data_IF_563056593224
#
_entry.id   IF_563056593224
#
_cell.length_a   1.000
_cell.length_b   1.000
_cell.length_c   1.000
_cell.angle_alpha   90.00
_cell.angle_beta   90.00
_cell.angle_gamma   90.00
#
_symmetry.space_group_name_H-M   'P 1'
#
loop_
_entity.id
_entity.type
_entity.pdbx_description
1 polymer ?
#
# COMPACT_ATOMS: atom_id res chain seq x y z
N UNK A 1 36.35 44.03 -36.51
CA UNK A 1 34.78 42.52 -36.87
C UNK A 1 35.36 41.71 -35.92
N UNK A 2 36.53 40.71 -36.59
CA UNK A 2 37.43 39.52 -36.19
C UNK A 2 37.49 39.40 -34.86
N UNK A 3 37.55 40.64 -34.30
CA UNK A 3 38.12 40.19 -32.15
C UNK A 3 36.88 40.29 -31.43
N UNK A 4 35.66 40.71 -31.44
CA UNK A 4 34.65 40.82 -31.37
C UNK A 4 34.00 39.24 -30.98
N UNK A 5 33.96 38.46 -32.40
CA UNK A 5 33.47 37.15 -32.44
C UNK A 5 34.16 36.03 -31.49
N UNK A 6 35.50 35.88 -31.92
CA UNK A 6 36.25 35.50 -31.39
C UNK A 6 36.19 35.78 -29.83
N UNK A 7 36.14 36.76 -28.86
CA UNK A 7 35.36 36.76 -27.70
C UNK A 7 34.11 36.39 -27.38
N UNK A 8 33.11 36.50 -28.19
CA UNK A 8 31.69 35.97 -28.28
C UNK A 8 31.80 34.20 -28.20
N UNK A 9 33.02 33.91 -29.23
CA UNK A 9 33.01 32.14 -29.12
C UNK A 9 33.85 31.53 -28.08
N UNK A 10 34.23 32.71 -27.17
CA UNK A 10 35.39 32.17 -26.53
C UNK A 10 33.93 31.92 -25.23
N UNK A 11 33.48 33.10 -24.91
CA UNK A 11 32.40 33.17 -23.58
C UNK A 11 31.73 31.88 -23.73
N UNK A 12 30.68 31.31 -25.36
CA UNK A 12 29.82 30.98 -25.52
C UNK A 12 30.36 29.40 -25.49
N UNK A 13 31.26 29.09 -25.36
CA UNK A 13 32.67 27.81 -25.28
C UNK A 13 32.26 27.59 -23.84
N UNK A 14 32.88 28.53 -22.66
CA UNK A 14 33.23 28.47 -21.68
C UNK A 14 31.54 28.58 -20.89
N UNK A 15 30.46 29.02 -21.02
CA UNK A 15 29.08 28.65 -21.18
C UNK A 15 28.57 27.30 -21.15
N UNK A 16 28.98 26.85 -22.20
CA UNK A 16 28.53 25.50 -22.87
C UNK A 16 29.44 24.37 -22.05
N UNK A 17 30.72 24.64 -21.57
CA UNK A 17 31.43 23.96 -20.30
C UNK A 17 30.89 23.60 -19.10
N UNK A 18 30.60 25.24 -18.58
CA UNK A 18 30.08 25.17 -17.45
C UNK A 18 28.62 24.77 -17.17
N UNK A 19 27.77 24.79 -18.19
CA UNK A 19 26.64 23.99 -18.22
C UNK A 19 26.66 22.48 -18.43
N UNK A 20 27.50 21.92 -19.19
CA UNK A 20 27.86 20.39 -19.01
C UNK A 20 28.12 19.71 -18.45
N UNK A 21 29.10 20.59 -17.60
CA UNK A 21 29.58 19.78 -16.36
C UNK A 21 28.41 20.00 -15.01
N UNK A 22 27.67 20.93 -14.97
CA UNK A 22 26.09 21.09 -14.11
C UNK A 22 25.80 20.13 -14.38
N UNK A 23 25.36 19.54 -15.62
CA UNK A 23 25.06 18.43 -15.99
C UNK A 23 25.09 17.10 -15.51
N UNK A 24 26.49 16.78 -15.76
CA UNK A 24 27.27 16.10 -15.38
C UNK A 24 27.06 15.37 -13.62
N UNK A 25 27.15 16.91 -13.14
CA UNK A 25 27.03 16.33 -11.46
C UNK A 25 25.84 16.22 -11.29
N UNK A 26 24.85 17.04 -11.27
CA UNK A 26 23.55 17.02 -11.03
C UNK A 26 22.69 15.72 -11.93
N UNK A 27 23.05 15.59 -12.53
CA UNK A 27 22.13 13.44 -13.02
C UNK A 27 22.14 12.63 -12.27
N UNK A 28 23.91 12.33 -11.63
CA UNK A 28 24.04 11.14 -10.70
C UNK A 28 23.26 12.22 -9.25
N UNK A 29 23.57 13.01 -9.02
CA UNK A 29 22.92 13.34 -8.05
C UNK A 29 21.50 13.30 -7.62
N UNK A 30 20.90 13.60 -8.84
CA UNK A 30 18.91 12.97 -8.99
C UNK A 30 18.84 12.04 -8.90
N UNK A 31 19.48 10.92 -9.73
CA UNK A 31 19.29 9.52 -10.13
C UNK A 31 19.77 9.26 -8.56
N UNK A 32 20.40 9.41 -7.58
CA UNK A 32 20.68 8.92 -6.22
C UNK A 32 20.04 9.55 -5.10
N UNK A 33 19.57 10.56 -5.01
CA UNK A 33 18.25 11.02 -4.82
C UNK A 33 16.91 10.28 -4.93
N UNK A 34 16.59 10.29 -5.96
CA UNK A 34 15.39 9.57 -6.22
C UNK A 34 15.45 7.94 -5.54
N UNK A 35 16.54 7.33 -6.26
CA UNK A 35 16.84 5.86 -5.69
C UNK A 35 16.82 5.96 -4.35
N UNK A 36 17.73 6.46 -3.23
CA UNK A 36 17.14 6.61 -2.30
C UNK A 36 15.64 6.92 -1.36
N UNK A 37 15.11 8.12 -2.14
CA UNK A 37 13.85 8.29 -1.41
C UNK A 37 12.47 7.18 -1.77
N UNK A 38 12.91 6.66 -3.04
CA UNK A 38 12.22 5.40 -3.34
C UNK A 38 12.16 4.17 -1.91
N UNK A 39 13.91 4.03 -2.50
CA UNK A 39 14.09 2.46 -0.60
C UNK A 39 13.06 2.84 0.12
N UNK A 40 13.33 4.46 0.69
CA UNK A 40 13.10 4.79 1.86
C UNK A 40 10.77 4.15 1.85
N UNK A 41 10.07 5.05 0.76
CA UNK A 41 9.48 4.59 0.64
C UNK A 41 8.93 3.20 0.73
N UNK A 42 9.42 2.36 -0.47
CA UNK A 42 9.16 0.92 -0.25
C UNK A 42 9.28 -0.27 1.26
N UNK A 43 10.38 0.48 1.83
CA UNK A 43 10.77 0.02 3.07
C UNK A 43 9.65 0.44 4.27
N UNK A 44 8.97 1.94 4.14
CA UNK A 44 7.81 2.09 4.94
C UNK A 44 6.55 1.10 4.74
N UNK A 45 6.12 1.14 3.38
CA UNK A 45 5.12 0.56 3.25
C UNK A 45 5.29 -1.06 3.65
N UNK A 46 6.86 -1.86 3.43
CA UNK A 46 7.11 -3.11 4.09
C UNK A 46 6.62 -2.98 5.68
N UNK A 47 7.46 -2.11 6.35
CA UNK A 47 7.10 -1.61 7.61
C UNK A 47 5.42 -1.76 8.27
N UNK A 48 4.76 -0.87 7.56
CA UNK A 48 3.20 -0.85 7.68
C UNK A 48 2.64 -2.29 7.75
N UNK A 49 2.98 -2.65 6.63
CA UNK A 49 2.16 -4.26 6.27
C UNK A 49 1.77 -5.05 7.06
N UNK A 50 2.44 -5.36 7.88
CA UNK A 50 1.99 -6.27 8.85
C UNK A 50 0.35 -5.72 9.67
N UNK A 51 0.76 -4.62 10.15
CA UNK A 51 -0.33 -3.80 10.85
C UNK A 51 -1.45 -3.53 9.76
N UNK A 52 -1.37 -2.99 8.45
CA UNK A 52 -2.48 -3.51 8.01
C UNK A 52 -3.05 -4.70 7.21
N UNK A 53 -2.28 -5.62 7.42
CA UNK A 53 -2.75 -6.92 7.38
C UNK A 53 -3.70 -7.17 8.66
N UNK A 54 -3.27 -7.08 9.90
CA UNK A 54 -3.97 -6.83 10.98
C UNK A 54 -5.29 -6.28 10.72
N UNK A 55 -5.03 -5.11 10.84
CA UNK A 55 -6.36 -3.93 10.16
C UNK A 55 -7.94 -4.51 9.19
N UNK A 56 -7.11 -5.13 7.88
CA UNK A 56 -7.77 -5.90 7.32
C UNK A 56 -8.81 -7.02 7.74
N UNK A 57 -7.96 -7.34 9.21
CA UNK A 57 -8.75 -8.83 9.80
C UNK A 57 -9.34 -8.85 10.62
N UNK A 58 -9.00 -7.33 11.35
CA UNK A 58 -10.47 -6.46 12.28
C UNK A 58 -11.54 -5.97 11.79
N UNK A 59 -11.69 -5.88 10.84
CA UNK A 59 -12.27 -5.26 9.46
C UNK A 59 -13.26 -5.83 9.49
N UNK A 60 -12.74 -6.88 9.10
CA UNK A 60 -13.33 -7.91 8.62
C UNK A 60 -14.16 -9.00 9.87
N UNK A 61 -13.55 -9.28 10.95
CA UNK A 61 -13.68 -9.49 12.10
C UNK A 61 -15.60 -9.06 12.73
N UNK A 62 -14.88 -6.92 12.47
CA UNK A 62 -16.04 -6.79 13.07
C UNK A 62 -17.37 -6.47 12.20
N UNK A 63 -17.38 -6.71 11.15
CA UNK A 63 -18.58 -6.98 9.74
C UNK A 63 -19.13 -8.07 9.99
N UNK A 64 -18.15 -9.17 10.64
CA UNK A 64 -18.96 -10.53 10.81
C UNK A 64 -19.95 -10.39 12.07
N UNK A 65 -19.40 -9.73 13.34
CA UNK A 65 -19.97 -9.52 14.31
C UNK A 65 -21.13 -8.53 13.98
N UNK A 66 -21.18 -8.13 13.48
CA UNK A 66 -22.45 -7.01 13.24
C UNK A 66 -23.32 -7.77 12.18
N UNK A 67 -22.81 -8.49 11.50
CA UNK A 67 -23.90 -9.58 10.99
C UNK A 67 -24.52 -10.71 11.51
N UNK A 68 -23.44 -10.93 12.45
CA UNK A 68 -23.87 -12.20 13.66
C UNK A 68 -25.32 -11.72 14.50
N UNK A 69 -25.07 -10.37 14.98
CA UNK A 69 -26.13 -9.48 15.96
C UNK A 69 -27.46 -9.65 15.18
N UNK A 70 -27.20 -9.09 13.89
CA UNK A 70 -28.50 -9.17 13.24
C UNK A 70 -28.96 -10.33 12.47
N UNK A 71 -28.32 -11.54 12.73
CA UNK A 71 -29.40 -12.67 12.67
C UNK A 71 -28.65 -13.41 11.23
N UNK A 72 -27.97 -12.73 10.22
CA UNK A 72 -27.65 -12.86 9.08
C UNK A 72 -25.70 -13.68 9.39
N UNK A 73 -26.25 -15.06 8.44
CA UNK A 73 -25.04 -15.90 8.64
C UNK A 73 -24.90 -16.51 7.28
N UNK A 74 -23.78 -16.03 6.40
CA UNK A 74 -24.52 -16.65 5.58
C UNK A 74 -23.38 -17.75 5.23
N UNK A 75 -23.23 -19.02 4.53
CA UNK A 75 -21.98 -20.07 4.60
C UNK A 75 -20.59 -19.48 4.06
N UNK A 76 -20.79 -18.36 3.19
CA UNK A 76 -19.57 -17.62 2.60
C UNK A 76 -19.71 -16.10 2.09
N UNK A 77 -18.73 -15.34 2.32
CA UNK A 77 -18.90 -14.06 1.75
C UNK A 77 -17.88 -13.24 1.34
N UNK A 78 -17.83 -12.13 0.67
CA UNK A 78 -16.72 -11.74 -0.23
C UNK A 78 -16.98 -10.36 -0.13
N UNK A 79 -15.49 -9.25 -0.04
CA UNK A 79 -16.08 -8.05 -0.24
C UNK A 79 -14.76 -7.08 -1.19
N UNK A 80 -14.49 -6.04 -1.46
CA UNK A 80 -13.49 -5.13 -1.14
C UNK A 80 -13.28 -4.13 0.30
N UNK A 81 -12.51 -3.75 -0.09
CA UNK A 81 -12.37 -2.30 1.07
C UNK A 81 -11.16 -1.87 0.85
N UNK A 82 -10.85 -0.20 1.57
CA UNK A 82 -9.71 0.50 1.54
C UNK A 82 -8.94 0.57 2.94
N UNK A 83 -7.87 -0.34 3.01
CA UNK A 83 -6.99 0.49 4.60
C UNK A 83 -6.16 1.85 4.18
N UNK A 84 -6.16 2.72 4.71
CA UNK A 84 -5.23 4.04 4.43
C UNK A 84 -3.80 3.86 6.04
N UNK A 85 -2.81 4.11 5.11
CA UNK A 85 -1.68 4.19 5.52
C UNK A 85 -1.07 5.72 5.24
N UNK A 86 0.22 5.91 6.10
CA UNK A 86 0.67 7.27 6.15
C UNK A 86 2.39 6.95 5.58
N UNK A 87 2.32 7.50 4.38
CA UNK A 87 4.02 7.41 3.92
C UNK A 87 5.05 8.46 4.69
N UNK A 88 6.17 8.19 4.33
CA UNK A 88 7.67 9.02 4.95
C UNK A 88 6.93 10.50 5.11
N UNK A 89 6.45 10.84 3.55
CA UNK A 89 5.92 12.38 3.99
C UNK A 89 4.75 12.49 4.45
N UNK A 90 4.05 11.97 5.11
CA UNK A 90 3.07 12.17 5.94
C UNK A 90 1.69 12.15 5.08
N UNK A 91 1.66 11.66 3.64
CA UNK A 91 0.61 11.56 2.96
C UNK A 91 0.45 10.45 3.26
N UNK A 92 -1.35 10.42 2.92
CA UNK A 92 -2.22 9.01 2.92
C UNK A 92 -1.98 8.12 1.63
N UNK A 93 -1.77 6.98 1.51
CA UNK A 93 -2.13 6.01 0.60
C UNK A 93 -3.20 5.18 1.09
N UNK A 94 -3.73 5.52 0.38
CA UNK A 94 -5.10 3.90 0.11
C UNK A 94 -4.53 2.44 -0.25
N UNK A 95 -4.24 1.19 0.23
CA UNK A 95 -4.28 0.28 0.17
C UNK A 95 -5.70 -0.76 -0.27
N UNK A 96 -6.34 -0.82 -1.25
CA UNK A 96 -6.85 -1.69 -1.54
C UNK A 96 -6.78 -3.52 -0.98
N UNK A 97 -7.78 -3.51 -0.99
CA UNK A 97 -7.85 -5.19 -0.29
C UNK A 97 -9.18 -6.19 -0.95
N UNK A 98 -9.11 -7.16 -1.06
CA UNK A 98 -10.42 -7.82 -1.49
C UNK A 98 -10.00 -9.18 -0.44
N UNK A 99 -11.81 -9.91 0.21
CA UNK A 99 -11.55 -10.62 1.18
C UNK A 99 -12.48 -11.48 0.89
N UNK A 100 -12.50 -13.08 1.06
CA UNK A 100 -13.02 -13.66 1.10
C UNK A 100 -13.44 -14.90 2.56
N UNK A 101 -14.30 -14.56 2.45
CA UNK A 101 -14.61 -15.33 4.17
C UNK A 101 -15.63 -16.81 3.76
N UNK A 102 -14.78 -18.04 4.48
CA UNK A 102 -15.44 -19.41 4.37
C UNK A 102 -15.91 -19.73 5.75
N UNK A 103 -17.46 -20.10 6.04
CA UNK A 103 -17.36 -20.03 7.12
C UNK A 103 -17.87 -21.41 7.53
N UNK A 104 -17.06 -22.15 8.44
CA UNK A 104 -16.83 -24.00 8.59
C UNK A 104 -18.28 -23.41 9.70
N UNK A 105 -18.41 -22.85 10.61
CA UNK A 105 -19.40 -23.25 11.74
C UNK A 105 -19.48 -22.28 12.54
N UNK A 106 -21.05 -22.23 12.66
CA UNK A 106 -21.87 -20.99 13.52
C UNK A 106 -22.14 -21.56 15.15
N UNK A 107 -21.99 -20.73 15.94
CA UNK A 107 -22.99 -21.64 17.59
C UNK A 107 -23.95 -20.94 17.29
N UNK A 108 -25.48 -21.03 17.12
CA UNK A 108 -26.23 -20.57 17.42
C UNK A 108 -26.90 -20.45 19.41
N UNK A 109 -26.94 -19.17 19.51
CA UNK A 109 -27.79 -19.23 20.56
C UNK A 109 -29.65 -18.75 20.06
N UNK A 110 -30.54 -18.10 21.31
CA UNK A 110 -31.46 -18.23 21.07
C UNK A 110 -31.96 -17.84 20.03
N UNK A 111 -32.01 -16.20 19.12
CA UNK A 111 -31.82 -15.31 18.47
C UNK A 111 -30.93 -15.18 17.65
N UNK A 112 -29.67 -15.24 17.83
CA UNK A 112 -28.05 -14.67 17.13
C UNK A 112 -27.54 -15.41 17.40
N UNK A 113 -26.41 -15.16 16.94
CA UNK A 113 -25.01 -16.34 17.00
C UNK A 113 -24.05 -16.26 17.25
N UNK A 114 -24.11 -16.93 18.59
CA UNK A 114 -23.16 -16.23 19.76
C UNK A 114 -21.23 -16.84 18.92
N UNK A 115 -21.31 -17.49 18.30
CA UNK A 115 -19.57 -17.52 18.03
C UNK A 115 -19.97 -18.21 16.13
N UNK A 116 -18.75 -17.69 15.69
CA UNK A 116 -18.49 -18.38 14.26
C UNK A 116 -17.21 -18.92 14.33
N UNK A 117 -16.48 -20.01 13.59
CA UNK A 117 -15.63 -19.90 13.29
C UNK A 117 -15.58 -20.03 11.46
N UNK A 118 -14.59 -19.52 11.38
CA UNK A 118 -14.46 -19.31 9.49
C UNK A 118 -12.97 -19.06 9.08
N UNK A 119 -12.78 -19.36 7.91
CA UNK A 119 -11.46 -19.16 6.98
C UNK A 119 -11.45 -17.88 6.19
N UNK A 120 -10.67 -16.97 6.21
CA UNK A 120 -10.99 -15.83 5.79
C UNK A 120 -9.12 -15.57 4.87
N UNK A 121 -9.09 -14.92 3.60
CA UNK A 121 -8.40 -15.06 2.68
C UNK A 121 -8.31 -13.45 2.66
N UNK A 122 -7.45 -12.95 2.58
CA UNK A 122 -7.70 -11.45 2.06
C UNK A 122 -6.12 -11.39 1.03
N UNK A 123 -6.27 -10.69 0.00
CA UNK A 123 -6.05 -10.07 -0.79
C UNK A 123 -5.25 -8.79 -1.17
N UNK A 124 -4.00 -8.03 -0.67
CA UNK A 124 -3.92 -6.91 -0.36
C UNK A 124 -3.16 -6.70 -1.87
N UNK A 125 -3.51 -4.84 -2.15
CA UNK A 125 -3.26 -4.59 -3.75
C UNK A 125 -3.59 -5.36 -4.41
N UNK A 126 -4.85 -5.83 -4.75
CA UNK A 126 -4.96 -6.83 -5.85
C UNK A 126 -4.75 -5.82 -6.98
N UNK A 127 -4.36 -7.49 -8.19
CA UNK A 127 -4.09 -6.87 -9.83
C UNK A 127 -3.09 -5.84 -9.68
N UNK A 128 -1.94 -5.87 -8.51
CA UNK A 128 -1.14 -5.28 -8.71
C UNK A 128 0.21 -6.32 -9.15
N UNK A 129 1.86 -6.03 -9.61
CA UNK A 129 2.54 -7.21 -9.44
C UNK A 129 3.38 -7.24 -7.75
N UNK A 130 2.54 -6.27 -7.52
CA UNK A 130 2.99 -6.84 -5.60
C UNK A 130 1.72 -7.42 -4.76
N UNK A 131 0.72 -7.69 -5.54
CA UNK A 131 -0.32 -8.55 -4.83
C UNK A 131 0.54 -9.45 -3.76
N UNK A 132 -0.39 -9.42 -2.64
CA UNK A 132 0.05 -10.62 -1.35
C UNK A 132 -1.41 -11.48 -1.16
N UNK A 133 -1.34 -12.58 -1.05
CA UNK A 133 -2.67 -13.41 -0.72
C UNK A 133 -2.08 -14.04 0.88
N UNK A 134 -3.10 -13.59 1.86
CA UNK A 134 -3.27 -13.91 3.41
C UNK A 134 -4.10 -14.51 3.86
N UNK A 135 -3.73 -15.59 4.72
CA UNK A 135 -5.10 -16.51 4.61
C UNK A 135 -4.80 -17.24 6.25
N UNK A 136 -5.79 -16.75 7.19
CA UNK A 136 -6.40 -16.79 8.77
C UNK A 136 -7.62 -17.22 9.19
N UNK A 137 -7.57 -18.18 9.67
CA UNK A 137 -9.00 -18.49 10.92
C UNK A 137 -9.04 -17.56 11.90
N UNK A 138 -10.31 -17.19 11.83
CA UNK A 138 -10.91 -16.06 12.86
C UNK A 138 -12.13 -17.22 13.81
N UNK A 139 -12.04 -16.20 14.43
CA UNK A 139 -13.12 -17.00 15.82
C UNK A 139 -13.87 -15.91 16.29
N UNK A 140 -15.43 -15.57 15.72
CA UNK A 140 -15.54 -14.56 15.96
C UNK A 140 -16.83 -14.81 16.90
N UNK A 141 -16.97 -14.40 18.21
CA UNK A 141 -17.60 -14.04 19.40
C UNK A 141 -18.89 -12.55 19.52
N UNK A 142 -19.76 -13.21 19.94
CA UNK A 142 -20.81 -12.25 20.48
C UNK A 142 -20.94 -12.02 22.16
#
# INVERSE_FOLDING_TARGET
>A
MRKQQHKRSFLLVEVLTALSLICIVLTPCIRFYYGIHRSIEDEIISLQLPAVIDNCFFAIEDAMREQMLNGIFPSSGSGELTCTIATSQGKSLQVPYTYSIDIRKGMRGDSCIKACFADVLVEVFPNHRHTMLIQRSLCVIL
#
